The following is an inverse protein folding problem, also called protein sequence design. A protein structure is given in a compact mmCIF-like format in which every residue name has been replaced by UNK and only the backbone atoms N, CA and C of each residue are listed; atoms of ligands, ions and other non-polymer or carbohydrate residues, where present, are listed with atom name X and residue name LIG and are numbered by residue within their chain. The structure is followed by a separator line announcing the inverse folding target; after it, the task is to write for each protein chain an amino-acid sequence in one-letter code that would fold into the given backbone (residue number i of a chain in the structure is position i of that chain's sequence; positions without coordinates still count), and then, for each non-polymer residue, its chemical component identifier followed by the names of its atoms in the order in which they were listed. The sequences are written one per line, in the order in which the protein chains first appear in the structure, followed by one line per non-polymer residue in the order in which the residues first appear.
data_IF_923545569116
#
_entry.id   IF_923545569116
#
_cell.length_a   1.000
_cell.length_b   1.000
_cell.length_c   1.000
_cell.angle_alpha   90.00
_cell.angle_beta   90.00
_cell.angle_gamma   90.00
#
_symmetry.space_group_name_H-M   'P 1'
#
loop_
_entity.id
_entity.type
_entity.pdbx_description
1 polymer ?
#
# COMPACT_ATOMS: atom_id res chain seq x y z
N UNK A 1 10.41 4.30 1.86
CA UNK A 1 9.84 5.45 1.56
C UNK A 1 10.57 6.50 1.97
N UNK A 2 10.66 7.77 1.38
CA UNK A 2 11.19 9.00 2.31
C UNK A 2 9.64 10.01 2.85
N UNK A 3 9.69 10.30 3.67
CA UNK A 3 8.49 11.78 3.88
C UNK A 3 9.12 13.06 4.04
N UNK A 4 9.14 14.04 3.02
CA UNK A 4 9.46 15.00 2.66
C UNK A 4 8.95 16.74 3.67
N UNK A 5 9.76 17.34 3.63
CA UNK A 5 9.60 18.34 4.60
C UNK A 5 8.24 19.55 4.03
N UNK A 6 7.95 19.11 3.00
CA UNK A 6 6.39 19.73 2.34
C UNK A 6 5.17 18.65 2.27
N UNK A 7 5.43 17.69 3.46
CA UNK A 7 4.21 16.98 3.38
C UNK A 7 4.03 16.26 2.06
N UNK A 8 5.09 15.80 1.69
CA UNK A 8 4.68 14.82 0.30
C UNK A 8 5.58 13.58 0.82
N UNK A 9 5.93 12.39 -0.41
CA UNK A 9 6.73 10.93 -0.03
C UNK A 9 7.51 11.03 -1.70
N UNK A 10 8.27 10.45 -1.43
CA UNK A 10 9.33 10.01 -2.04
C UNK A 10 9.90 8.76 -2.17
N UNK A 11 10.13 8.07 -3.34
CA UNK A 11 11.04 6.63 -3.21
C UNK A 11 12.47 6.98 -2.66
N UNK A 12 12.65 6.18 -1.86
CA UNK A 12 14.27 6.24 -1.12
C UNK A 12 15.27 5.36 -1.94
N UNK A 13 16.50 5.74 -2.06
CA UNK A 13 17.94 4.87 -2.72
C UNK A 13 17.43 3.14 -2.34
N UNK A 14 16.80 2.68 -2.11
CA UNK A 14 16.64 1.65 -1.58
C UNK A 14 15.63 0.50 -2.36
N UNK A 15 14.72 1.75 -3.29
CA UNK A 15 13.28 0.95 -3.57
C UNK A 15 13.95 0.59 -4.81
N UNK A 16 13.29 -0.47 -5.61
CA UNK A 16 13.66 -1.27 -6.98
C UNK A 16 12.04 -1.17 -7.53
N UNK A 17 12.60 -0.60 -8.82
CA UNK A 17 11.00 -0.63 -9.74
C UNK A 17 10.33 -1.90 -9.69
N UNK A 18 11.15 -3.26 -10.09
CA UNK A 18 10.41 -4.10 -9.42
C UNK A 18 9.69 -5.04 -8.31
N UNK A 19 10.03 -3.96 -6.88
CA UNK A 19 9.07 -4.38 -5.77
C UNK A 19 7.62 -3.19 -6.28
N UNK A 20 6.75 -4.32 -5.49
CA UNK A 20 5.43 -4.03 -5.11
C UNK A 20 4.94 -3.00 -3.92
N UNK A 21 4.67 -1.80 -3.94
CA UNK A 21 4.81 -1.51 -2.89
C UNK A 21 3.59 -1.69 -1.80
N UNK A 22 3.61 -1.86 -0.59
CA UNK A 22 2.62 -2.75 0.21
C UNK A 22 1.96 -1.12 1.35
N UNK A 23 0.76 -0.89 1.01
CA UNK A 23 -0.08 -0.05 2.10
C UNK A 23 -1.50 -0.98 2.50
N UNK A 24 -2.15 0.18 3.95
CA UNK A 24 -3.21 -0.57 4.29
C UNK A 24 -3.93 0.58 4.46
N UNK A 25 -5.47 0.10 4.28
CA UNK A 25 -6.41 1.18 5.20
C UNK A 25 -6.33 0.74 6.14
N UNK A 26 -6.17 2.01 7.19
CA UNK A 26 -6.37 1.74 9.06
C UNK A 26 -4.92 1.53 9.19
N UNK A 27 -4.65 1.75 10.63
CA UNK A 27 -3.55 1.85 11.64
C UNK A 27 -2.96 -0.03 12.31
N UNK A 28 -3.97 -0.69 12.56
CA UNK A 28 -3.30 -2.04 13.06
C UNK A 28 -3.26 -2.58 12.78
N UNK A 29 -3.37 -3.06 11.14
CA UNK A 29 -2.52 -3.98 10.10
C UNK A 29 -0.92 -3.55 10.04
N UNK A 30 -0.72 -1.83 10.09
CA UNK A 30 0.49 -1.85 10.12
C UNK A 30 1.25 -1.24 11.37
N UNK A 31 0.87 -1.20 12.45
CA UNK A 31 1.17 -1.70 14.06
C UNK A 31 1.19 -3.02 14.14
N UNK A 32 0.76 -3.98 13.58
CA UNK A 32 0.89 -5.53 13.93
C UNK A 32 2.10 -5.82 13.09
N UNK A 33 2.65 -5.22 11.86
CA UNK A 33 4.08 -5.60 11.39
C UNK A 33 4.53 -4.54 11.95
N UNK A 34 4.61 -3.54 12.57
CA UNK A 34 6.08 -2.41 12.72
C UNK A 34 6.08 -3.61 14.48
N UNK A 35 5.17 -4.36 14.84
CA UNK A 35 5.55 -4.74 15.97
C UNK A 35 6.57 -6.00 16.15
N UNK A 36 6.61 -6.73 15.02
CA UNK A 36 7.45 -7.46 14.53
C UNK A 36 8.73 -7.08 13.39
N UNK A 37 8.62 -5.92 13.13
CA UNK A 37 9.71 -5.04 12.71
C UNK A 37 9.97 -4.25 13.39
N UNK A 38 11.01 -4.10 14.78
CA UNK A 38 11.50 -3.06 15.52
C UNK A 38 11.97 -2.07 14.79
N UNK A 39 12.30 -2.59 13.61
CA UNK A 39 13.52 -1.01 13.19
C UNK A 39 12.74 -0.42 12.48
N UNK A 40 11.56 -1.38 11.69
CA UNK A 40 10.70 -0.13 10.89
C UNK A 40 9.98 1.14 11.16
N UNK A 41 9.23 1.69 10.63
CA UNK A 41 8.26 2.48 11.05
C UNK A 41 6.92 2.70 10.04
N UNK A 42 5.81 3.28 10.61
CA UNK A 42 4.86 3.43 9.88
C UNK A 42 4.98 4.84 9.12
N UNK A 43 4.13 5.16 8.16
CA UNK A 43 4.05 6.28 7.21
C UNK A 43 2.70 6.50 7.03
N UNK A 44 2.07 7.43 7.51
CA UNK A 44 0.49 7.86 7.13
C UNK A 44 0.31 9.12 6.80
N UNK A 45 -0.20 8.95 5.22
CA UNK A 45 -0.70 9.93 4.47
C UNK A 45 -2.01 9.62 3.43
N UNK A 46 -2.31 10.89 3.17
CA UNK A 46 -3.70 11.03 2.18
C UNK A 46 -3.43 10.81 0.73
N UNK A 47 -4.36 10.46 0.22
CA UNK A 47 -4.42 10.34 -1.66
C UNK A 47 -5.97 11.03 -1.86
N UNK A 48 -5.87 11.94 -2.76
CA UNK A 48 -6.90 12.30 -4.20
C UNK A 48 -7.73 10.93 -3.92
N UNK A 49 -9.43 10.93 -3.66
CA UNK A 49 -10.13 10.01 -3.96
C UNK A 49 -10.01 9.65 -5.11
N UNK A 50 -9.84 9.95 -6.18
CA UNK A 50 -10.21 9.45 -7.65
C UNK A 50 -8.58 8.42 -7.00
N UNK A 51 -7.15 8.40 -6.89
CA UNK A 51 -6.57 7.63 -6.22
C UNK A 51 -6.88 5.89 -5.85
N UNK A 52 -7.51 6.33 -4.34
CA UNK A 52 -8.43 5.45 -3.78
C UNK A 52 -9.13 4.31 -4.62
N UNK A 53 -10.15 5.30 -5.19
CA UNK A 53 -11.04 4.61 -6.14
C UNK A 53 -10.41 4.20 -7.38
N UNK A 54 -9.47 4.77 -7.92
CA UNK A 54 -9.08 3.61 -8.98
C UNK A 54 -8.12 2.70 -8.13
N UNK A 55 -7.68 2.77 -7.14
CA UNK A 55 -6.80 0.98 -6.44
C UNK A 55 -7.97 0.03 -6.15
N UNK A 56 -9.43 0.82 -5.24
CA UNK A 56 -10.10 0.17 -4.60
C UNK A 56 -10.60 -0.95 -5.87
N UNK A 57 -11.27 0.15 -7.04
CA UNK A 57 -12.08 -0.36 -8.08
C UNK A 57 -11.21 -1.24 -9.21
N UNK A 58 -10.00 -1.48 -9.19
CA UNK A 58 -9.11 -3.01 -10.13
C UNK A 58 -8.47 -3.26 -9.10
N UNK A 59 -8.60 -3.22 -7.69
CA UNK A 59 -7.99 -4.45 -6.66
C UNK A 59 -8.57 -5.90 -7.20
N UNK A 60 -7.73 -6.83 -7.03
CA UNK A 60 -8.41 -7.93 -7.54
C UNK A 60 -7.35 -9.38 -6.36
N UNK A 61 -8.29 -10.12 -5.87
CA UNK A 61 -7.90 -10.78 -4.98
C UNK A 61 -6.37 -11.72 -4.84
N UNK A 62 -5.54 -11.76 -4.13
CA UNK A 62 -4.04 -12.56 -4.23
C UNK A 62 -4.25 -13.90 -4.73
N UNK A 63 -5.59 -14.62 -4.64
CA UNK A 63 -5.74 -15.98 -4.85
C UNK A 63 -5.85 -16.01 -6.31
N UNK A 64 -4.98 -16.91 -6.80
CA UNK A 64 -5.40 -16.81 -8.70
C UNK A 64 -4.92 -15.89 -9.24
N UNK A 65 -3.99 -14.85 -8.58
CA UNK A 65 -4.30 -13.50 -9.04
C UNK A 65 -3.05 -13.95 -10.73
N UNK A 66 -2.34 -14.37 -10.52
CA UNK A 66 -1.16 -14.79 -11.53
C UNK A 66 -2.29 -15.14 -12.75
N UNK A 67 -3.22 -15.35 -12.68
CA UNK A 67 -4.08 -16.34 -13.98
C UNK A 67 -5.55 -15.39 -13.77
N UNK A 68 -5.29 -14.47 -13.24
CA UNK A 68 -7.03 -14.31 -13.32
C UNK A 68 -6.79 -12.90 -14.49
N UNK A 69 -7.75 -12.78 -15.44
CA UNK A 69 -7.70 -12.54 -16.58
C UNK A 69 -7.78 -10.58 -16.49
N UNK A 70 -8.33 -10.16 -14.75
CA UNK A 70 -8.51 -8.60 -14.06
C UNK A 70 -7.11 -8.78 -14.22
N UNK A 71 -5.81 -9.16 -14.26
CA UNK A 71 -4.91 -9.17 -13.54
C UNK A 71 -3.84 -7.62 -14.56
N UNK A 72 -4.60 -7.63 -15.76
CA UNK A 72 -3.91 -6.52 -16.58
C UNK A 72 -2.47 -6.68 -16.89
N UNK A 73 -2.38 -8.07 -16.82
CA UNK A 73 -0.67 -8.27 -16.91
C UNK A 73 0.09 -7.98 -16.20
N UNK A 74 -0.23 -7.96 -14.58
CA UNK A 74 0.31 -7.62 -13.23
C UNK A 74 0.52 -6.45 -12.90
N UNK A 75 -0.18 -5.57 -13.55
CA UNK A 75 -0.81 -4.20 -13.12
C UNK A 75 -1.66 -4.11 -12.41
N UNK A 76 -2.65 -4.87 -12.06
CA UNK A 76 -4.05 -4.88 -11.12
C UNK A 76 -3.15 -4.15 -9.51
N UNK A 77 -3.64 -3.82 -8.74
CA UNK A 77 -3.74 -3.56 -7.41
C UNK A 77 -4.39 -5.39 -6.92
N UNK A 78 -3.48 -5.96 -5.93
CA UNK A 78 -3.64 -6.99 -5.40
C UNK A 78 -3.84 -6.39 -3.49
N UNK A 79 -5.35 -7.58 -3.88
CA UNK A 79 -5.85 -7.59 -2.09
C UNK A 79 -4.82 -8.40 -1.21
N UNK A 80 -4.05 -8.13 -0.41
CA UNK A 80 -2.97 -9.00 0.47
C UNK A 80 -4.00 -9.21 2.42
N UNK A 81 -3.05 -10.12 2.51
CA UNK A 81 -3.43 -10.19 4.18
C UNK A 81 -4.68 -10.30 4.65
N UNK A 82 -5.66 -10.36 3.87
CA UNK A 82 -7.49 -11.08 4.56
C UNK A 82 -7.47 -11.61 5.42
N UNK A 83 -6.77 -13.14 5.21
CA UNK A 83 -6.51 -13.90 7.13
C UNK A 83 -5.79 -13.02 8.44
N UNK A 84 -5.20 -12.06 8.07
CA UNK A 84 -4.63 -11.29 9.62
C UNK A 84 -5.87 -10.38 9.46
N UNK A 85 -6.12 -9.88 8.74
CA UNK A 85 -7.62 -8.97 9.12
C UNK A 85 -8.40 -9.71 9.76
N UNK A 86 -9.07 -10.85 9.35
CA UNK A 86 -10.66 -11.84 9.52
C UNK A 86 -9.61 -12.20 10.95
N UNK A 87 -8.20 -12.81 11.01
CA UNK A 87 -8.02 -13.16 12.29
C UNK A 87 -8.00 -12.53 13.74
N UNK A 88 -8.01 -11.17 13.43
CA UNK A 88 -7.73 -10.14 14.51
C UNK A 88 -8.65 -8.98 14.37
N UNK A 89 -9.58 -9.31 13.64
CA UNK A 89 -10.39 -8.35 13.75
C UNK A 89 -10.25 -6.33 12.94
N UNK A 90 -9.00 -6.42 12.23
CA UNK A 90 -8.55 -5.25 11.91
C UNK A 90 -9.48 -4.36 11.04
N UNK A 91 -9.75 -3.03 10.71
CA UNK A 91 -10.72 -2.62 10.02
C UNK A 91 -9.66 -2.47 8.95
N UNK A 92 -10.49 -2.03 7.73
CA UNK A 92 -9.62 -1.48 6.42
C UNK A 92 -9.38 -2.91 5.79
N UNK A 93 -8.41 -2.91 4.67
CA UNK A 93 -7.90 -3.23 3.62
C UNK A 93 -6.43 -3.40 3.25
N UNK A 94 -5.68 -4.47 3.10
CA UNK A 94 -4.09 -4.36 2.70
C UNK A 94 -3.91 -4.47 1.24
N UNK A 95 -3.51 -3.49 0.44
CA UNK A 95 -3.09 -3.56 -0.68
C UNK A 95 -1.49 -3.96 -1.16
N UNK A 96 -1.46 -4.72 -2.13
CA UNK A 96 0.31 -4.89 -2.77
C UNK A 96 -0.10 -4.13 -4.45
N UNK A 97 0.39 -3.12 -4.36
CA UNK A 97 0.57 -2.10 -5.50
C UNK A 97 1.96 -2.19 -6.19
N UNK A 98 1.35 -2.95 -7.59
CA UNK A 98 2.43 -2.57 -8.87
C UNK A 98 2.76 -1.35 -9.50
N UNK A 99 3.90 -1.41 -10.26
CA UNK A 99 3.71 -0.05 -11.31
C UNK A 99 3.15 -0.46 -12.44
N UNK A 100 1.90 0.97 -12.78
CA UNK A 100 2.23 2.31 -12.12
C UNK A 100 1.53 2.86 -11.30
N UNK A 101 0.75 1.99 -10.57
CA UNK A 101 0.01 2.73 -9.40
C UNK A 101 0.81 3.16 -8.16
N UNK A 102 1.45 2.28 -7.78
CA UNK A 102 2.60 2.41 -6.99
C UNK A 102 3.30 3.83 -6.75
N UNK A 103 3.59 4.34 -8.15
CA UNK A 103 4.29 4.96 -8.29
C UNK A 103 3.23 6.66 -8.27
N UNK A 104 2.31 6.20 -8.89
CA UNK A 104 0.74 7.65 -8.85
C UNK A 104 0.22 7.96 -7.28
N UNK A 105 0.30 6.91 -6.61
CA UNK A 105 0.15 6.55 -4.95
C UNK A 105 1.23 7.92 -4.36
N UNK A 106 2.19 7.49 -4.73
CA UNK A 106 3.46 8.04 -4.62
C UNK A 106 3.27 9.85 -4.65
N UNK A 107 3.05 9.75 -5.84
CA UNK A 107 2.61 11.65 -6.80
C UNK A 107 1.76 12.32 -6.13
N UNK A 108 1.02 11.46 -5.79
CA UNK A 108 -0.25 12.29 -5.52
C UNK A 108 -0.68 12.37 -3.63
N UNK A 109 0.37 11.63 -2.97
CA UNK A 109 0.35 11.21 -1.53
C UNK A 109 0.60 12.88 -1.39
N UNK A 110 -0.53 13.19 0.24
CA UNK A 110 -0.01 14.75 0.92
C UNK A 110 -0.51 14.53 2.18
N UNK A 111 -0.20 15.16 2.66
CA UNK A 111 -0.06 15.06 4.67
C UNK A 111 0.71 14.26 5.42
N UNK A 112 1.88 13.70 4.19
CA UNK A 112 2.65 12.56 4.86
C UNK A 112 3.24 12.82 6.30
N UNK A 113 3.15 12.31 7.23
CA UNK A 113 4.19 11.56 8.32
C UNK A 113 4.68 10.39 8.71
N UNK A 114 5.48 10.88 9.65
CA UNK A 114 5.77 9.43 10.30
C UNK A 114 5.23 8.96 11.65
N UNK A 115 4.52 7.99 11.77
CA UNK A 115 3.82 8.13 13.35
C UNK A 115 4.73 7.05 13.94
N UNK A 116 5.26 7.63 15.23
CA UNK A 116 5.77 6.82 16.27
C UNK A 116 5.53 5.91 17.13
#
# INVERSE_FOLDING_TARGET
MLVNNDGTLSLNSKWKADHDLNVSTGKDHSEYFKNKRPDSYIVEFGVPPYVDDLIRENAISQNRYKTNPLNQGGSAPKIVDKGIFDKYGFEGVAYELPTPISQWLVEYAKNTKIIK
#
